data_IF_776428055482
#
_entry.id   IF_776428055482
#
_cell.length_a   1.000
_cell.length_b   1.000
_cell.length_c   1.000
_cell.angle_alpha   90.00
_cell.angle_beta   90.00
_cell.angle_gamma   90.00
#
_symmetry.space_group_name_H-M   'P 1'
#
loop_
_entity.id
_entity.type
_entity.pdbx_description
1 polymer ?
#
# COMPACT_ATOMS: atom_id res chain seq x y z
N UNK A 1 -5.99 -9.27 22.06
CA UNK A 1 -5.27 -8.24 21.87
C UNK A 1 -4.19 -8.23 20.99
N UNK A 2 -3.10 -8.70 20.21
CA UNK A 2 -2.60 -8.56 19.65
C UNK A 2 -2.75 -8.70 18.03
N UNK A 3 -3.88 -9.24 17.75
CA UNK A 3 -4.52 -9.58 16.44
C UNK A 3 -5.18 -8.33 15.75
N UNK A 4 -5.82 -7.41 17.02
CA UNK A 4 -6.32 -5.90 16.10
C UNK A 4 -5.45 -5.15 16.25
N UNK A 5 -4.57 -4.92 16.86
CA UNK A 5 -3.29 -4.35 16.67
C UNK A 5 -2.93 -4.48 15.11
N UNK A 6 -2.91 -5.76 14.88
CA UNK A 6 -2.17 -6.03 13.85
C UNK A 6 -3.09 -5.43 11.93
N UNK A 7 -4.19 -5.31 12.22
CA UNK A 7 -5.14 -4.98 11.52
C UNK A 7 -5.21 -3.66 11.79
N UNK A 8 -4.60 -2.54 12.23
CA UNK A 8 -5.07 -1.47 12.32
C UNK A 8 -3.86 -1.07 12.23
N UNK A 9 -2.65 -1.47 12.18
CA UNK A 9 -1.42 -1.04 11.63
C UNK A 9 -1.35 -1.71 10.28
N UNK A 10 -1.87 -2.75 9.71
CA UNK A 10 -1.88 -3.26 8.04
C UNK A 10 -2.83 -1.70 7.31
N UNK A 11 -4.27 -1.80 7.91
CA UNK A 11 -5.53 -0.38 7.40
C UNK A 11 -4.30 0.71 7.72
N UNK A 12 -3.96 1.10 8.62
CA UNK A 12 -2.61 2.21 8.50
C UNK A 12 -1.68 2.23 7.45
N UNK A 13 -1.04 1.42 7.47
CA UNK A 13 -0.02 1.54 6.49
C UNK A 13 -0.54 1.39 5.00
N UNK A 14 -1.70 0.79 4.92
CA UNK A 14 -2.35 0.87 3.29
C UNK A 14 -3.11 2.04 2.99
N UNK A 15 -3.19 2.60 3.94
CA UNK A 15 -4.01 4.12 3.73
C UNK A 15 -3.15 5.26 3.52
N UNK A 16 -1.68 5.06 4.24
CA UNK A 16 -0.77 5.85 3.73
C UNK A 16 0.31 5.68 2.71
N UNK A 17 0.00 4.27 2.07
CA UNK A 17 0.05 4.06 0.92
C UNK A 17 -0.80 4.49 -0.49
N UNK A 18 -1.42 4.64 -0.29
CA UNK A 18 -2.70 5.30 -0.86
C UNK A 18 -2.55 6.80 -1.03
N UNK A 19 -2.69 7.28 -0.33
CA UNK A 19 -2.16 9.02 0.00
C UNK A 19 -1.13 9.20 -0.87
N UNK A 20 0.61 8.02 -0.80
CA UNK A 20 1.41 8.42 -0.86
C UNK A 20 1.25 8.49 -2.59
N UNK A 21 0.98 7.71 -3.62
CA UNK A 21 0.80 6.73 -4.76
C UNK A 21 -0.38 7.81 -5.72
N UNK A 22 -1.55 8.21 -4.40
CA UNK A 22 -2.35 9.65 -5.04
C UNK A 22 -1.63 10.74 -5.36
N UNK A 23 -0.51 11.12 -4.32
CA UNK A 23 -0.06 11.96 -4.67
C UNK A 23 1.33 12.77 -5.71
N UNK A 24 1.57 11.29 -6.05
CA UNK A 24 2.95 11.25 -7.06
C UNK A 24 3.50 12.29 -7.75
N UNK A 25 2.21 12.91 -8.35
CA UNK A 25 1.60 13.94 -9.42
C UNK A 25 2.36 15.71 -8.77
N UNK A 26 2.33 15.13 -7.39
CA UNK A 26 3.33 16.23 -6.61
C UNK A 26 4.27 16.37 -6.40
N UNK A 27 5.15 15.49 -6.49
CA UNK A 27 6.38 14.91 -6.29
C UNK A 27 6.97 15.46 -8.13
N UNK A 28 6.68 15.15 -8.74
CA UNK A 28 7.16 15.85 -10.08
C UNK A 28 6.87 17.09 -10.64
N UNK A 29 5.76 17.89 -10.22
CA UNK A 29 5.52 18.80 -10.10
C UNK A 29 6.48 20.41 -9.54
N UNK A 30 7.26 19.63 -8.71
CA UNK A 30 8.39 20.43 -7.70
C UNK A 30 9.61 20.56 -8.27
N UNK A 31 10.04 19.38 -9.59
CA UNK A 31 11.02 19.58 -10.69
C UNK A 31 10.90 20.38 -11.21
N UNK A 32 11.90 21.81 -11.44
CA UNK A 32 11.57 22.23 -12.86
C UNK A 32 12.13 21.85 -13.70
N UNK A 33 11.47 21.51 -14.97
CA UNK A 33 11.68 20.96 -15.94
C UNK A 33 11.68 22.01 -17.23
N UNK A 34 11.83 23.22 -16.99
CA UNK A 34 11.95 24.73 -17.82
C UNK A 34 12.89 24.68 -18.53
N UNK A 35 12.86 24.13 -20.09
CA UNK A 35 14.00 23.98 -20.49
C UNK A 35 14.39 23.12 -21.29
N UNK A 36 13.79 22.18 -21.21
CA UNK A 36 13.35 20.54 -22.20
C UNK A 36 11.96 20.42 -23.33
N UNK A 37 12.40 21.61 -23.98
CA UNK A 37 10.95 21.63 -24.84
C UNK A 37 10.37 20.50 -25.20
N UNK A 38 10.79 19.45 -25.16
CA UNK A 38 9.99 18.19 -26.10
C UNK A 38 10.03 17.24 -24.99
N UNK A 39 10.58 17.39 -23.77
CA UNK A 39 10.51 16.19 -22.83
C UNK A 39 9.51 16.47 -21.61
N UNK A 40 9.58 18.17 -21.60
CA UNK A 40 8.99 18.51 -20.03
C UNK A 40 7.52 17.98 -19.66
N UNK A 41 6.68 17.66 -20.66
CA UNK A 41 5.15 17.59 -20.91
C UNK A 41 5.21 16.29 -20.93
N UNK A 42 5.87 15.52 -21.27
CA UNK A 42 5.78 13.63 -20.61
C UNK A 42 5.92 13.61 -19.58
N UNK A 43 7.03 13.75 -18.75
CA UNK A 43 7.81 13.82 -18.09
C UNK A 43 6.95 14.40 -16.46
N UNK A 44 6.32 15.67 -16.82
CA UNK A 44 5.30 16.18 -15.98
C UNK A 44 4.10 15.53 -15.58
N UNK A 45 3.85 15.02 -16.63
CA UNK A 45 2.16 14.69 -17.21
C UNK A 45 2.06 12.89 -17.08
N UNK A 46 2.40 12.59 -18.11
CA UNK A 46 2.49 11.04 -18.41
C UNK A 46 3.22 10.14 -17.35
N UNK A 47 4.12 10.17 -16.91
CA UNK A 47 4.94 9.48 -16.13
C UNK A 47 3.51 9.47 -14.81
N UNK A 48 3.91 10.86 -14.35
CA UNK A 48 2.66 10.74 -13.17
C UNK A 48 1.32 10.15 -13.47
N UNK A 49 0.55 10.22 -14.42
CA UNK A 49 -0.60 9.74 -14.88
C UNK A 49 -0.24 7.97 -14.72
N UNK A 50 1.12 7.43 -15.40
CA UNK A 50 1.14 6.39 -15.96
C UNK A 50 1.34 5.45 -14.17
N UNK A 51 2.41 6.54 -12.75
CA UNK A 51 2.49 6.22 -11.89
C UNK A 51 1.34 5.71 -10.74
N UNK A 52 0.37 6.76 -10.64
CA UNK A 52 -0.89 6.80 -10.54
C UNK A 52 -1.35 5.80 -10.61
N UNK A 53 -1.71 5.38 -12.01
CA UNK A 53 -2.78 4.00 -12.31
C UNK A 53 -2.11 2.57 -11.95
N UNK A 54 -0.52 2.95 -12.44
CA UNK A 54 -0.24 1.44 -12.38
C UNK A 54 0.43 1.13 -11.15
N UNK A 55 0.31 2.26 -10.29
CA UNK A 55 0.67 2.68 -8.60
C UNK A 55 -0.20 1.75 -7.94
N UNK A 56 -2.16 2.75 -7.87
CA UNK A 56 -2.83 2.44 -7.34
C UNK A 56 -3.47 0.48 -7.95
N UNK A 57 -3.38 0.01 -9.32
CA UNK A 57 -3.13 -0.72 -9.67
C UNK A 57 -2.03 -2.15 -8.57
N UNK A 58 -0.88 -1.76 -8.22
CA UNK A 58 -0.01 -2.72 -7.79
C UNK A 58 -0.11 -2.76 -6.50
N UNK A 59 -0.64 -1.49 -6.03
CA UNK A 59 -1.36 -1.34 -4.60
C UNK A 59 -2.35 -2.39 -4.19
N UNK A 60 -3.13 -2.51 -5.16
CA UNK A 60 -4.49 -3.23 -5.01
C UNK A 60 -3.75 -4.82 -4.53
N UNK A 61 -2.90 -5.17 -5.38
CA UNK A 61 -2.62 -6.34 -6.03
C UNK A 61 -1.79 -7.09 -4.17
N UNK A 62 -1.04 -5.45 -3.87
CA UNK A 62 -0.10 -6.15 -2.68
C UNK A 62 -0.84 -6.07 -1.32
N UNK A 63 -2.25 -5.05 -1.30
CA UNK A 63 -3.15 -5.49 -0.37
C UNK A 63 -3.72 -6.08 -0.39
N UNK A 64 -4.17 -7.22 -1.28
CA UNK A 64 -4.72 -8.65 -1.79
C UNK A 64 -4.05 -8.84 -1.24
N UNK A 65 -2.52 -9.34 -1.42
CA UNK A 65 -1.83 -10.60 -0.54
C UNK A 65 -1.51 -10.20 0.64
N UNK A 66 -0.98 -9.12 1.21
CA UNK A 66 -0.91 -8.52 2.43
C UNK A 66 -2.21 -8.87 3.22
N UNK A 67 -3.32 -8.87 3.26
CA UNK A 67 -4.88 -9.19 3.75
C UNK A 67 -4.70 -10.49 4.05
N UNK A 68 -4.41 -11.55 2.83
CA UNK A 68 -4.51 -12.96 2.73
C UNK A 68 -3.21 -13.48 4.41
N UNK A 69 -2.49 -12.89 4.17
CA UNK A 69 -1.35 -13.20 4.79
C UNK A 69 -1.61 -12.64 6.68
N UNK A 70 -2.40 -11.85 6.56
CA UNK A 70 -2.52 -11.04 7.75
C UNK A 70 -4.17 -12.24 8.25
N UNK A 71 -5.14 -12.54 7.51
CA UNK A 71 -5.95 -13.47 7.61
C UNK A 71 -5.64 -14.75 8.21
N UNK A 72 -4.62 -15.25 7.59
CA UNK A 72 -3.78 -16.53 8.03
C UNK A 72 -2.95 -16.48 9.81
N UNK A 73 -2.55 -15.28 9.83
CA UNK A 73 -2.09 -15.02 10.96
C UNK A 73 -3.09 -14.91 11.97
N UNK A 74 -4.18 -14.57 11.68
CA UNK A 74 -5.05 -13.63 12.73
C UNK A 74 -5.45 -15.56 12.98
N UNK A 75 -6.04 -16.38 12.45
CA UNK A 75 -6.54 -18.00 12.58
C UNK A 75 -5.38 -18.76 12.90
N UNK A 76 -4.22 -18.88 12.72
CA UNK A 76 -3.14 -19.49 13.40
C UNK A 76 -3.19 -19.19 14.82
N UNK A 77 -3.03 -17.76 15.06
CA UNK A 77 -3.18 -17.17 16.62
C UNK A 77 -4.35 -17.81 17.22
N UNK A 78 -5.25 -18.14 16.99
CA UNK A 78 -6.73 -18.65 17.29
C UNK A 78 -6.62 -20.20 17.74
N UNK A 79 -6.39 -20.87 16.72
CA UNK A 79 -5.75 -22.08 16.50
C UNK A 79 -5.15 -22.34 18.08
N UNK A 80 -3.94 -21.62 17.95
CA UNK A 80 -2.86 -21.95 19.27
C UNK A 80 -3.38 -21.58 20.56
N UNK A 81 -4.31 -20.66 20.82
CA UNK A 81 -5.01 -20.20 22.02
C UNK A 81 -5.83 -21.52 22.02
N UNK A 82 -6.82 -22.01 21.22
CA UNK A 82 -7.36 -23.10 21.64
C UNK A 82 -7.11 -24.65 21.86
N UNK A 83 -5.81 -24.79 21.32
CA UNK A 83 -5.02 -26.07 21.89
C UNK A 83 -4.54 -26.14 22.91
N UNK A 84 -3.69 -24.63 23.02
CA UNK A 84 -3.55 -24.82 24.67
C UNK A 84 -4.59 -24.31 25.78
N UNK A 85 -5.62 -24.22 25.73
CA UNK A 85 -6.96 -24.41 26.60
C UNK A 85 -7.15 -25.73 26.56
N UNK A 86 -7.41 -26.70 25.66
CA UNK A 86 -7.72 -28.06 25.69
C UNK A 86 -6.31 -28.83 26.64
N UNK A 87 -5.12 -28.37 26.65
CA UNK A 87 -4.26 -29.22 27.10
C UNK A 87 -4.01 -28.41 28.56
N UNK A 88 -4.85 -28.10 29.45
CA UNK A 88 -4.51 -27.44 29.93
C UNK A 88 -5.48 -27.56 31.27
#
# INVERSE_FOLDING_TARGET
MRTYKKEVKFTLFMALAFIVVGNVGLFFSVFPFEGVLLFGFPVSYIIPILFGWFGVWGLTIVAGRMGNRLDDAIENEVTEDETRKEVS
#
